data_IF_778147319796
#
_entry.id   IF_778147319796
#
_cell.length_a   1.000
_cell.length_b   1.000
_cell.length_c   1.000
_cell.angle_alpha   90.00
_cell.angle_beta   90.00
_cell.angle_gamma   90.00
#
_symmetry.space_group_name_H-M   'P 1'
#
loop_
_entity.id
_entity.type
_entity.pdbx_description
1 polymer ?
#
# COMPACT_ATOMS: atom_id res chain seq x y z
N UNK A 1 -8.52 -6.99 21.60
CA UNK A 1 -9.37 -7.61 20.62
C UNK A 1 -10.51 -8.33 21.31
N UNK A 2 -11.82 -7.98 20.85
CA UNK A 2 -13.14 -8.95 21.98
C UNK A 2 -13.33 -10.08 21.06
N UNK A 3 -13.59 -11.00 21.85
CA UNK A 3 -13.88 -12.03 21.15
C UNK A 3 -15.46 -12.58 21.49
N UNK A 4 -16.14 -12.68 20.32
CA UNK A 4 -18.13 -12.66 20.38
C UNK A 4 -17.95 -13.91 20.42
N UNK A 5 -17.46 -15.09 19.74
CA UNK A 5 -17.48 -16.70 19.30
C UNK A 5 -16.46 -17.16 19.34
N UNK A 6 -15.56 -17.73 20.46
CA UNK A 6 -14.45 -18.35 20.89
C UNK A 6 -14.03 -19.94 20.44
N UNK A 7 -15.45 -20.23 20.12
CA UNK A 7 -15.86 -21.80 19.09
C UNK A 7 -15.84 -22.25 18.35
N UNK A 8 -16.43 -20.82 17.30
CA UNK A 8 -15.88 -20.69 16.21
C UNK A 8 -15.04 -21.87 15.35
N UNK A 9 -15.41 -22.40 14.29
CA UNK A 9 -14.34 -23.76 13.44
C UNK A 9 -14.89 -22.52 12.08
N UNK A 10 -13.66 -23.08 11.29
CA UNK A 10 -13.29 -23.15 9.80
C UNK A 10 -13.10 -24.47 9.01
N UNK A 11 -14.08 -24.29 8.21
CA UNK A 11 -13.67 -25.73 7.12
C UNK A 11 -12.50 -25.91 6.75
N UNK A 12 -11.96 -26.95 6.69
CA UNK A 12 -10.64 -27.54 5.99
C UNK A 12 -10.90 -27.49 4.18
N UNK A 13 -12.13 -27.60 4.31
CA UNK A 13 -12.72 -27.80 2.69
C UNK A 13 -12.63 -26.83 1.75
N UNK A 14 -12.71 -25.35 2.46
CA UNK A 14 -12.85 -23.96 2.13
C UNK A 14 -11.85 -23.13 2.22
N UNK A 15 -11.59 -22.24 1.39
CA UNK A 15 -10.48 -21.12 1.37
C UNK A 15 -8.98 -21.84 2.15
N UNK A 16 -8.36 -21.22 2.53
CA UNK A 16 -6.54 -21.40 2.55
C UNK A 16 -5.92 -20.21 3.46
N UNK A 17 -5.14 -20.61 4.13
CA UNK A 17 -4.29 -19.82 4.81
C UNK A 17 -3.50 -18.77 3.57
N UNK A 18 -3.56 -17.30 3.05
CA UNK A 18 -2.35 -16.50 2.62
C UNK A 18 -1.04 -16.98 1.96
N UNK A 19 -0.56 -17.67 3.24
CA UNK A 19 0.88 -18.53 3.38
C UNK A 19 0.80 -19.56 2.38
N UNK A 20 -0.32 -20.41 1.87
CA UNK A 20 -0.37 -21.59 1.51
C UNK A 20 -1.13 -21.29 0.24
N UNK A 21 -1.51 -19.74 -0.36
CA UNK A 21 -1.93 -19.91 -1.61
C UNK A 21 -0.81 -20.11 -2.93
N UNK A 22 -1.43 -20.71 -3.65
CA UNK A 22 -0.35 -21.14 -4.97
C UNK A 22 0.44 -20.16 -5.19
N UNK A 23 1.56 -19.80 -6.38
CA UNK A 23 1.64 -18.45 -7.15
C UNK A 23 0.69 -17.58 -7.62
N UNK A 24 0.11 -18.41 -8.67
CA UNK A 24 -1.40 -18.11 -9.48
C UNK A 24 -1.95 -16.97 -8.65
N UNK A 25 -2.78 -17.88 -7.54
CA UNK A 25 -3.59 -17.40 -6.34
C UNK A 25 -2.72 -16.01 -5.80
N UNK A 26 -1.62 -16.12 -5.52
CA UNK A 26 -0.71 -15.09 -5.11
C UNK A 26 -0.99 -13.74 -6.65
N UNK A 27 -0.91 -14.12 -7.17
CA UNK A 27 -0.66 -13.12 -8.58
C UNK A 27 -2.47 -12.79 -8.78
N UNK A 28 -3.36 -13.24 -8.84
CA UNK A 28 -4.48 -13.10 -9.22
C UNK A 28 -4.97 -11.95 -7.59
N UNK A 29 -4.61 -11.52 -6.68
CA UNK A 29 -4.57 -10.97 -5.85
C UNK A 29 -3.16 -10.59 -4.58
N UNK A 30 -1.83 -9.88 -5.35
CA UNK A 30 -1.15 -9.90 -4.45
C UNK A 30 -0.67 -8.42 -4.80
N UNK A 31 0.75 -8.26 -4.69
CA UNK A 31 1.95 -7.41 -4.60
C UNK A 31 2.83 -7.75 -4.41
N UNK A 32 4.25 -6.54 -5.10
CA UNK A 32 5.62 -6.96 -4.88
C UNK A 32 6.01 -5.59 -5.23
N UNK A 33 7.28 -5.59 -4.71
CA UNK A 33 7.69 -3.99 -4.26
C UNK A 33 9.19 -4.22 -5.38
N UNK A 34 9.51 -3.01 -6.21
CA UNK A 34 10.45 -2.67 -7.31
C UNK A 34 11.13 -1.75 -6.83
N UNK A 35 12.72 -2.00 -6.75
CA UNK A 35 13.48 -1.37 -6.65
C UNK A 35 13.25 -1.06 -7.93
N UNK A 36 12.89 0.46 -8.42
CA UNK A 36 13.06 0.99 -10.12
C UNK A 36 14.20 1.27 -10.04
N UNK A 37 15.11 1.29 -11.21
CA UNK A 37 16.56 1.91 -11.89
C UNK A 37 15.73 2.93 -12.22
N UNK A 38 16.92 4.27 -12.72
CA UNK A 38 16.63 5.64 -13.24
C UNK A 38 17.12 5.43 -14.11
N UNK A 39 16.18 6.06 -15.34
CA UNK A 39 15.92 6.02 -16.75
C UNK A 39 14.40 5.81 -17.09
N UNK A 40 13.91 4.60 -16.73
CA UNK A 40 12.50 4.24 -17.19
C UNK A 40 11.95 4.99 -16.36
N UNK A 41 9.87 5.32 -16.80
CA UNK A 41 9.45 5.61 -15.70
C UNK A 41 8.73 4.61 -14.92
N UNK A 42 7.56 5.31 -14.14
CA UNK A 42 7.35 3.64 -13.72
C UNK A 42 5.81 3.15 -14.15
N UNK A 43 5.41 3.19 -15.11
CA UNK A 43 4.59 2.60 -16.42
C UNK A 43 5.41 1.80 -17.07
N UNK A 44 6.74 2.19 -17.67
CA UNK A 44 7.47 0.99 -18.32
C UNK A 44 7.90 -0.03 -16.88
N UNK A 45 8.59 0.93 -16.01
CA UNK A 45 8.81 -0.65 -14.69
C UNK A 45 8.08 -1.26 -14.88
N UNK A 46 6.67 -0.81 -14.53
CA UNK A 46 5.35 -1.88 -14.34
C UNK A 46 4.83 -2.96 -15.17
N UNK A 47 5.11 -1.93 -17.16
CA UNK A 47 4.90 -2.94 -17.99
C UNK A 47 6.41 -3.80 -18.14
N UNK A 48 7.18 -4.13 -17.83
CA UNK A 48 8.02 -4.50 -17.95
C UNK A 48 8.12 -5.67 -17.06
N UNK A 49 7.52 -5.82 -15.90
CA UNK A 49 7.20 -6.25 -14.63
C UNK A 49 6.48 -7.39 -14.97
N UNK A 50 5.22 -6.53 -14.99
CA UNK A 50 4.06 -7.38 -15.99
C UNK A 50 4.64 -8.44 -17.29
N UNK A 51 5.22 -8.41 -17.65
CA UNK A 51 5.52 -9.21 -18.87
C UNK A 51 6.59 -10.65 -18.19
N UNK A 52 7.22 -9.86 -17.26
CA UNK A 52 8.20 -10.98 -16.31
C UNK A 52 7.01 -11.93 -16.38
N UNK A 53 6.03 -11.23 -15.30
CA UNK A 53 4.99 -12.48 -14.51
C UNK A 53 4.28 -13.14 -15.75
N UNK A 54 4.24 -12.67 -16.67
CA UNK A 54 3.38 -12.93 -17.62
C UNK A 54 1.77 -12.83 -17.67
N UNK A 55 1.57 -11.48 -16.82
CA UNK A 55 0.22 -10.80 -16.46
C UNK A 55 -0.38 -10.31 -17.77
N UNK A 56 -1.52 -10.04 -17.58
CA UNK A 56 -2.06 -9.31 -18.27
C UNK A 56 -2.66 -7.40 -17.90
N UNK A 57 -2.34 -7.53 -16.61
CA UNK A 57 -2.19 -5.83 -15.93
C UNK A 57 -1.74 -6.17 -14.66
N UNK A 58 -1.15 -4.86 -14.64
CA UNK A 58 -0.16 -5.27 -13.27
C UNK A 58 -0.05 -3.34 -13.30
N UNK A 59 -0.88 -2.93 -11.74
CA UNK A 59 -0.54 -1.44 -11.59
C UNK A 59 0.32 -0.84 -10.38
N UNK A 60 0.71 0.33 -10.40
CA UNK A 60 1.62 0.55 -9.35
C UNK A 60 0.96 1.82 -8.49
N UNK A 61 1.52 1.84 -7.16
CA UNK A 61 0.93 2.46 -6.15
C UNK A 61 1.58 3.70 -5.84
N UNK A 62 1.88 4.68 -6.95
CA UNK A 62 2.81 6.09 -7.26
C UNK A 62 3.50 5.99 -7.91
N UNK A 63 3.52 6.95 -8.80
CA UNK A 63 4.55 7.61 -10.19
C UNK A 63 5.98 7.98 -9.33
N UNK A 64 7.22 7.16 -9.77
CA UNK A 64 8.31 8.26 -9.73
C UNK A 64 9.03 8.66 -11.40
N UNK A 65 9.92 9.52 -10.71
CA UNK A 65 10.24 10.38 -12.20
C UNK A 65 10.82 9.79 -13.03
N UNK A 66 11.15 9.63 -14.21
CA UNK A 66 12.56 9.12 -14.60
C UNK A 66 13.61 8.96 -13.86
N UNK A 67 14.20 9.89 -13.83
CA UNK A 67 15.92 9.98 -12.69
C UNK A 67 15.39 9.25 -11.64
N UNK A 68 13.76 9.55 -11.54
CA UNK A 68 13.71 8.82 -9.49
C UNK A 68 14.31 7.38 -9.71
N UNK A 69 14.77 6.60 -8.08
CA UNK A 69 15.22 5.42 -8.39
C UNK A 69 14.39 5.04 -6.48
N UNK A 70 14.20 4.11 -6.57
CA UNK A 70 14.07 3.42 -5.12
C UNK A 70 12.36 2.72 -5.54
N UNK A 71 11.71 2.79 -3.98
CA UNK A 71 10.68 2.11 -3.61
C UNK A 71 9.80 1.88 -4.50
N UNK A 72 9.34 1.22 -5.66
CA UNK A 72 8.04 1.32 -6.52
C UNK A 72 7.15 -0.30 -6.38
N UNK A 73 5.69 -0.08 -5.32
CA UNK A 73 5.02 -0.79 -5.22
C UNK A 73 4.04 -1.23 -6.54
N UNK A 74 4.20 -2.12 -6.80
CA UNK A 74 3.27 -2.87 -7.50
C UNK A 74 2.10 -4.03 -7.37
N UNK A 75 0.90 -4.07 -8.61
CA UNK A 75 -0.04 -4.53 -7.61
C UNK A 75 -0.90 -5.68 -8.37
N UNK A 76 -0.98 -6.79 -8.51
CA UNK A 76 -1.56 -7.88 -9.00
C UNK A 76 -2.84 -7.80 -9.23
N UNK A 77 -3.74 -8.21 -10.22
CA UNK A 77 -5.03 -8.74 -9.98
C UNK A 77 -5.78 -7.77 -9.10
N UNK A 78 -6.61 -8.43 -8.38
CA UNK A 78 -7.74 -8.18 -7.31
C UNK A 78 -6.77 -7.04 -6.45
N UNK A 79 -5.97 -7.06 -6.28
CA UNK A 79 -5.14 -6.06 -5.40
C UNK A 79 -4.76 -4.92 -5.87
N UNK A 80 -5.36 -4.74 -7.64
CA UNK A 80 -5.09 -3.27 -8.25
C UNK A 80 -6.38 -2.11 -7.46
N UNK A 81 -7.39 -3.11 -7.06
CA UNK A 81 -8.53 -1.88 -6.58
C UNK A 81 -8.35 -1.34 -5.13
N UNK A 82 -7.04 -1.81 -3.98
CA UNK A 82 -6.41 -0.87 -3.46
C UNK A 82 -5.34 0.10 -3.70
N UNK A 83 -5.16 0.50 -5.26
CA UNK A 83 -3.95 1.51 -5.23
C UNK A 83 -4.50 2.73 -5.32
N UNK A 84 -5.95 3.11 -4.50
CA UNK A 84 -5.94 4.41 -3.79
C UNK A 84 -5.52 4.54 -3.11
N UNK A 85 -5.45 3.60 -1.94
CA UNK A 85 -4.96 3.24 -0.28
C UNK A 85 -3.41 3.15 -0.52
N UNK A 86 -2.43 2.84 -1.48
CA UNK A 86 -1.33 2.86 -1.51
C UNK A 86 -0.89 3.80 -1.92
N UNK A 87 -1.32 4.47 -2.40
CA UNK A 87 -1.37 6.58 -3.16
C UNK A 87 -1.17 7.35 -2.28
N UNK A 88 -2.52 7.20 -0.61
CA UNK A 88 -2.37 7.61 0.10
C UNK A 88 -1.50 7.93 1.34
N UNK A 89 -0.58 6.47 1.39
CA UNK A 89 0.60 6.62 2.58
C UNK A 89 1.64 8.08 2.18
N UNK A 90 2.09 8.32 3.07
CA UNK A 90 2.95 9.07 3.46
C UNK A 90 4.58 8.21 2.59
N UNK A 91 5.19 9.70 2.27
CA UNK A 91 6.58 8.78 1.15
C UNK A 91 7.82 9.44 2.02
N UNK A 92 8.67 9.14 1.89
CA UNK A 92 10.29 9.37 2.35
C UNK A 92 11.21 8.81 1.15
N UNK A 93 11.98 9.96 1.12
CA UNK A 93 12.91 10.22 0.09
C UNK A 93 14.30 10.87 0.25
N UNK A 94 15.17 10.35 -0.14
CA UNK A 94 16.72 11.00 0.16
C UNK A 94 17.16 11.79 -1.46
N UNK A 95 17.30 12.77 -0.86
CA UNK A 95 18.05 13.67 -2.53
C UNK A 95 19.08 13.74 -2.62
N UNK A 96 19.86 14.46 -3.26
CA UNK A 96 21.15 15.53 -3.50
C UNK A 96 20.82 16.91 -4.28
N UNK A 97 21.11 17.94 -3.33
CA UNK A 97 21.19 18.83 -3.90
C UNK A 97 21.92 19.47 -4.35
N UNK A 98 22.28 20.69 -5.20
CA UNK A 98 23.42 21.45 -5.51
C UNK A 98 23.26 22.71 -6.02
N UNK A 99 23.91 23.73 -5.20
CA UNK A 99 23.95 24.70 -5.97
C UNK A 99 25.39 25.28 -6.69
N UNK A 100 25.35 26.56 -6.92
CA UNK A 100 26.38 27.47 -7.72
C UNK A 100 27.44 27.10 -6.99
N UNK A 101 27.24 27.14 -5.72
CA UNK A 101 28.53 27.41 -4.60
C UNK A 101 28.63 26.61 -4.12
N UNK A 102 29.60 26.49 -2.97
CA UNK A 102 29.33 26.04 -1.48
C UNK A 102 28.74 26.75 -0.80
N UNK A 103 27.92 25.55 -0.39
CA UNK A 103 26.43 25.63 0.85
C UNK A 103 27.05 26.49 2.18
N UNK A 104 26.49 27.23 2.80
CA UNK A 104 26.51 27.73 3.89
C UNK A 104 25.62 26.83 4.75
N UNK A 105 26.00 25.69 5.52
CA UNK A 105 25.27 24.68 6.20
C UNK A 105 24.82 25.90 7.24
N UNK A 106 24.68 26.83 8.07
CA UNK A 106 23.69 27.36 8.91
C UNK A 106 22.64 27.98 7.89
N UNK A 107 22.77 28.53 6.86
CA UNK A 107 21.97 28.78 6.06
C UNK A 107 20.75 28.16 5.24
N UNK A 108 21.41 27.04 5.12
CA UNK A 108 21.04 25.70 4.73
C UNK A 108 20.11 24.91 5.86
N UNK A 109 20.43 25.06 6.39
CA UNK A 109 19.31 24.36 8.19
C UNK A 109 18.69 25.27 8.19
N UNK A 110 18.51 26.85 8.42
CA UNK A 110 17.52 27.45 8.78
C UNK A 110 16.28 27.43 7.87
N UNK A 111 16.86 27.50 6.08
CA UNK A 111 16.06 27.10 5.03
C UNK A 111 15.29 25.64 5.10
N UNK A 112 15.81 24.84 5.38
CA UNK A 112 15.26 23.77 5.43
C UNK A 112 14.26 23.44 6.79
N UNK A 113 14.33 24.54 7.94
CA UNK A 113 13.59 24.26 9.21
C UNK A 113 12.39 25.24 8.32
N UNK A 114 12.06 26.16 7.64
CA UNK A 114 10.95 26.81 6.98
C UNK A 114 10.42 26.07 6.19
N UNK A 115 10.80 24.69 5.93
CA UNK A 115 10.39 23.66 4.84
C UNK A 115 9.86 22.23 5.46
N UNK A 116 9.97 22.65 6.87
CA UNK A 116 9.05 21.67 7.84
C UNK A 116 7.63 21.93 8.50
N UNK A 117 6.68 20.91 8.84
CA UNK A 117 5.20 21.17 8.44
C UNK A 117 4.39 21.92 7.72
N UNK A 118 3.40 22.23 7.73
CA UNK A 118 2.47 22.19 6.91
C UNK A 118 3.03 23.26 5.86
N UNK A 119 3.20 22.91 4.91
CA UNK A 119 3.47 23.73 3.15
C UNK A 119 3.26 24.02 2.26
N UNK A 120 2.98 25.13 1.77
CA UNK A 120 2.44 25.26 0.10
C UNK A 120 3.71 24.45 -1.00
N UNK A 121 2.74 23.03 -1.38
CA UNK A 121 3.88 22.61 -2.55
C UNK A 121 3.19 23.17 -3.56
N UNK A 122 3.65 23.58 -4.95
CA UNK A 122 3.22 24.12 -5.89
C UNK A 122 3.51 22.64 -6.73
N UNK A 123 2.93 22.25 -7.67
CA UNK A 123 3.04 21.27 -8.70
C UNK A 123 3.86 22.26 -10.19
N UNK A 124 5.27 21.31 -10.48
CA UNK A 124 6.14 21.64 -11.74
C UNK A 124 4.97 22.40 -12.63
N UNK A 125 5.70 22.98 -13.59
CA UNK A 125 4.77 23.02 -14.97
C UNK A 125 4.77 21.87 -15.86
N UNK A 126 5.28 20.81 -16.15
CA UNK A 126 5.35 19.95 -16.36
C UNK A 126 4.51 19.09 -15.55
N UNK A 127 3.99 19.13 -15.19
CA UNK A 127 3.25 17.85 -14.45
C UNK A 127 1.70 17.41 -15.46
N UNK A 128 1.26 16.20 -15.05
CA UNK A 128 0.26 15.41 -15.34
C UNK A 128 -1.83 15.81 -14.81
N UNK A 129 -0.89 16.54 -13.80
CA UNK A 129 -2.18 17.38 -13.22
C UNK A 129 -2.25 18.62 -13.84
N UNK A 130 -4.00 19.19 -13.46
CA UNK A 130 -3.87 20.99 -13.02
C UNK A 130 -2.80 21.66 -12.02
N UNK A 131 -2.04 22.80 -12.67
CA UNK A 131 -1.56 23.43 -11.44
C UNK A 131 -2.60 23.79 -10.49
N UNK A 132 -2.17 23.30 -9.24
CA UNK A 132 -3.08 23.68 -7.92
C UNK A 132 -2.27 23.56 -6.87
N UNK A 133 -2.59 24.94 -5.94
CA UNK A 133 -0.98 25.30 -4.69
C UNK A 133 -2.17 23.92 -4.21
N UNK A 134 -1.22 22.97 -2.97
CA UNK A 134 -2.03 22.25 -2.07
C UNK A 134 -1.24 22.80 -0.69
N UNK A 135 -1.91 22.37 0.25
CA UNK A 135 -0.75 22.36 1.37
C UNK A 135 -0.54 20.92 1.89
N UNK A 136 0.35 20.50 2.39
CA UNK A 136 1.08 19.52 2.17
C UNK A 136 1.67 19.36 3.48
N UNK A 137 1.76 18.60 4.50
CA UNK A 137 2.67 18.28 5.62
C UNK A 137 3.84 17.53 5.35
N UNK A 138 4.99 18.19 5.78
CA UNK A 138 6.81 17.38 5.13
C UNK A 138 7.33 18.05 6.61
N UNK A 139 8.24 16.69 6.15
CA UNK A 139 9.30 16.91 7.40
C UNK A 139 10.60 16.59 6.55
N UNK A 140 11.52 17.43 7.11
CA UNK A 140 12.61 17.69 5.34
C UNK A 140 13.92 17.73 6.71
N UNK A 141 14.97 17.07 6.51
CA UNK A 141 16.55 16.77 7.48
C UNK A 141 17.39 16.56 6.52
N UNK A 142 18.47 17.84 7.20
CA UNK A 142 20.14 17.84 6.17
C UNK A 142 20.46 16.84 6.58
N UNK A 143 20.89 15.98 5.96
CA UNK A 143 22.07 14.50 6.53
C UNK A 143 23.66 14.62 6.53
N UNK A 144 23.88 15.88 5.32
CA UNK A 144 25.38 15.71 5.16
C UNK A 144 25.37 16.92 4.12
N UNK A 145 26.26 17.73 4.29
CA UNK A 145 27.23 18.73 3.07
C UNK A 145 28.28 19.01 2.57
N UNK A 146 28.72 18.63 1.73
CA UNK A 146 30.11 18.36 0.88
C UNK A 146 30.36 19.29 -0.09
N UNK A 147 31.30 20.51 -0.22
CA UNK A 147 30.75 21.61 -0.55
C UNK A 147 29.43 22.49 -1.11
N UNK A 148 29.57 22.00 -2.95
CA UNK A 148 28.21 22.85 -3.20
C UNK A 148 27.00 21.37 -3.64
N UNK A 149 27.48 20.05 -2.67
CA UNK A 149 26.37 19.48 -2.95
C UNK A 149 25.69 18.86 -1.30
N UNK A 150 24.39 18.45 -1.18
CA UNK A 150 24.08 18.73 0.01
C UNK A 150 23.08 17.64 0.04
N UNK A 151 22.75 16.60 0.41
CA UNK A 151 22.31 15.13 1.17
C UNK A 151 20.83 15.61 2.17
N UNK A 152 19.46 15.96 1.58
CA UNK A 152 18.26 15.70 2.44
C UNK A 152 17.49 14.43 2.42
N UNK A 153 16.74 14.15 3.27
CA UNK A 153 15.79 13.21 3.35
C UNK A 153 14.64 14.18 3.77
N UNK A 154 13.41 13.62 3.29
CA UNK A 154 12.28 14.38 2.70
C UNK A 154 11.64 13.22 3.25
N UNK A 155 10.57 13.54 4.41
CA UNK A 155 8.69 12.51 4.91
C UNK A 155 8.02 13.51 4.16
N UNK A 156 7.03 13.27 3.58
CA UNK A 156 5.91 13.84 2.86
C UNK A 156 4.64 12.96 2.96
N UNK A 157 3.53 14.40 3.17
CA UNK A 157 2.06 13.46 2.13
C UNK A 157 2.29 13.13 1.09
N UNK A 158 1.10 12.42 0.58
CA UNK A 158 1.13 12.04 -0.59
C UNK A 158 0.53 12.82 -1.76
N UNK A 159 1.65 13.00 -2.61
CA UNK A 159 1.29 13.62 -3.96
C UNK A 159 1.70 14.87 -3.74
N UNK A 160 2.45 15.06 -2.90
CA UNK A 160 4.28 15.73 -2.78
C UNK A 160 4.72 15.88 -3.66
N UNK A 161 5.53 17.18 -4.52
CA UNK A 161 6.50 17.23 -5.48
C UNK A 161 7.72 17.38 -4.75
N UNK A 162 8.65 16.90 -4.75
CA UNK A 162 9.95 16.79 -4.36
C UNK A 162 10.56 17.71 -5.18
N UNK A 163 10.30 17.58 -6.68
CA UNK A 163 10.95 18.41 -7.81
C UNK A 163 11.26 19.71 -6.86
N UNK A 164 9.54 20.66 -6.03
CA UNK A 164 9.78 21.75 -6.51
C UNK A 164 10.80 21.91 -4.65
N UNK A 165 11.05 21.42 -4.02
CA UNK A 165 11.67 21.64 -2.65
C UNK A 165 13.05 22.18 -3.12
N UNK A 166 13.74 21.81 -4.41
CA UNK A 166 14.81 22.43 -4.54
C UNK A 166 14.64 23.67 -5.26
N UNK A 167 13.51 24.08 -5.72
CA UNK A 167 13.10 25.63 -6.44
C UNK A 167 13.47 26.50 -4.87
N UNK A 168 12.40 25.84 -4.24
CA UNK A 168 11.84 26.82 -3.07
C UNK A 168 12.69 26.59 -1.83
N UNK A 169 13.66 25.78 -1.59
CA UNK A 169 14.99 26.11 -1.38
C UNK A 169 16.08 27.41 -1.75
N UNK A 170 15.76 27.22 -3.24
CA UNK A 170 16.75 28.24 -4.10
C UNK A 170 16.05 29.75 -3.58
N UNK A 171 14.79 29.88 -3.89
CA UNK A 171 14.26 31.13 -3.39
C UNK A 171 14.83 31.70 -2.00
N UNK A 172 14.54 30.42 -0.92
CA UNK A 172 15.29 30.95 0.47
C UNK A 172 16.68 30.91 1.21
N UNK A 173 17.00 30.26 0.00
CA UNK A 173 18.71 30.46 -0.34
C UNK A 173 19.42 32.10 -0.86
N UNK A 174 18.16 32.45 -2.10
CA UNK A 174 18.97 33.88 -2.84
C UNK A 174 19.64 33.09 -3.66
N UNK A 175 19.91 31.85 -3.79
CA UNK A 175 20.44 31.35 -5.63
C UNK A 175 19.62 30.32 -6.05
N UNK A 176 20.02 29.64 -7.39
CA UNK A 176 19.67 28.35 -7.63
C UNK A 176 20.32 27.52 -7.03
N UNK A 177 19.18 26.32 -6.71
CA UNK A 177 19.60 25.06 -6.52
C UNK A 177 19.11 23.97 -7.12
N UNK A 178 19.23 23.17 -7.83
CA UNK A 178 18.72 21.84 -8.53
C UNK A 178 18.84 20.40 -7.61
N UNK A 179 17.66 19.82 -8.24
CA UNK A 179 18.15 18.15 -7.43
C UNK A 179 18.61 17.16 -8.32
N UNK A 180 19.50 17.01 -7.98
CA UNK A 180 20.70 15.96 -9.50
C UNK A 180 20.38 14.69 -9.01
N UNK A 181 19.88 14.43 -7.57
CA UNK A 181 19.14 12.77 -7.41
C UNK A 181 18.27 12.82 -6.54
N UNK A 182 17.44 11.66 -6.53
CA UNK A 182 15.99 11.55 -5.68
C UNK A 182 16.12 10.14 -5.66
N UNK A 183 15.77 9.27 -4.86
CA UNK A 183 15.30 7.91 -4.21
C UNK A 183 14.55 8.01 -3.29
N UNK A 184 13.27 7.26 -3.46
CA UNK A 184 11.94 7.05 -2.84
C UNK A 184 12.64 5.71 -2.04
N UNK A 185 12.99 6.10 -0.82
CA UNK A 185 13.64 5.16 0.28
C UNK A 185 12.47 3.89 1.09
N UNK A 186 11.05 4.80 0.75
CA UNK A 186 9.64 4.30 1.80
C UNK A 186 8.93 5.02 1.05
N UNK A 187 7.52 3.83 1.10
CA UNK A 187 5.82 4.01 0.18
C UNK A 187 5.43 3.86 1.14
N UNK A 188 4.65 4.47 2.37
CA UNK A 188 3.92 3.69 3.55
C UNK A 188 4.56 2.91 3.99
N UNK A 189 4.48 1.83 4.11
CA UNK A 189 5.02 0.58 4.83
C UNK A 189 6.12 -0.25 4.38
N UNK A 190 6.09 -0.03 3.21
CA UNK A 190 7.31 -0.63 2.63
C UNK A 190 8.55 0.00 2.58
N UNK A 191 9.85 -0.35 2.31
CA UNK A 191 10.80 0.47 2.63
C UNK A 191 11.88 -0.53 1.47
N UNK A 192 13.07 0.24 1.24
CA UNK A 192 14.01 -0.61 0.35
C UNK A 192 14.50 -1.67 0.52
N UNK A 193 14.34 -2.52 1.97
CA UNK A 193 14.30 -3.90 2.27
C UNK A 193 13.73 -4.84 1.50
N UNK A 194 12.50 -4.15 1.07
CA UNK A 194 11.70 -5.39 0.74
C UNK A 194 11.43 -4.63 -0.90
N UNK A 195 12.46 -4.39 -1.35
CA UNK A 195 12.73 -3.82 -2.81
C UNK A 195 13.78 -5.71 -3.60
N UNK A 196 13.19 -5.47 -4.99
CA UNK A 196 13.70 -6.28 -6.02
C UNK A 196 13.94 -5.90 -7.16
N UNK A 197 15.18 -6.58 -7.44
CA UNK A 197 15.13 -5.87 -9.18
C UNK A 197 14.84 -5.87 -9.70
N UNK A 198 14.31 -5.70 -11.14
CA UNK A 198 13.79 -6.53 -12.44
C UNK A 198 14.28 -7.93 -12.94
N UNK A 199 15.73 -7.63 -12.91
CA UNK A 199 16.52 -8.71 -13.17
C UNK A 199 16.07 -10.28 -11.70
N UNK A 200 16.16 -9.69 -10.43
CA UNK A 200 16.04 -10.97 -9.41
C UNK A 200 14.17 -11.05 -9.76
N UNK A 201 13.78 -10.69 -9.85
CA UNK A 201 12.10 -10.94 -10.63
C UNK A 201 11.97 -11.83 -11.56
N UNK A 202 12.87 -11.70 -12.85
CA UNK A 202 12.62 -12.52 -13.77
C UNK A 202 13.76 -13.78 -13.33
N UNK A 203 14.77 -13.91 -12.77
CA UNK A 203 15.63 -14.99 -12.43
C UNK A 203 14.92 -15.96 -11.63
N UNK A 204 13.56 -15.00 -10.04
CA UNK A 204 12.72 -15.87 -9.74
C UNK A 204 11.40 -16.77 -10.39
N UNK A 205 11.04 -15.87 -11.52
CA UNK A 205 10.06 -16.50 -12.18
C UNK A 205 10.47 -17.41 -13.36
N UNK A 206 11.89 -17.31 -14.15
CA UNK A 206 12.26 -18.80 -14.64
C UNK A 206 12.66 -19.88 -13.45
N UNK A 207 12.92 -19.71 -11.98
CA UNK A 207 13.34 -20.44 -11.38
C UNK A 207 11.89 -21.53 -11.05
N UNK A 208 10.87 -20.41 -11.01
CA UNK A 208 9.39 -21.26 -11.02
C UNK A 208 8.93 -22.10 -12.05
N UNK A 209 9.12 -21.36 -13.42
CA UNK A 209 8.34 -21.90 -14.09
C UNK A 209 9.16 -22.87 -14.82
N UNK A 210 10.42 -22.74 -15.16
CA UNK A 210 11.24 -23.68 -15.60
C UNK A 210 11.95 -25.18 -14.37
N UNK A 211 11.48 -24.78 -13.42
CA UNK A 211 12.39 -25.53 -12.84
C UNK A 211 11.26 -26.18 -11.46
N UNK A 212 10.39 -25.30 -11.37
CA UNK A 212 9.31 -25.80 -10.35
C UNK A 212 9.70 -24.99 -9.17
N UNK A 213 10.81 -24.09 -8.94
CA UNK A 213 11.28 -23.81 -7.35
C UNK A 213 10.37 -22.80 -7.24
N UNK A 214 9.64 -22.54 -6.28
CA UNK A 214 8.86 -21.90 -5.68
C UNK A 214 10.01 -20.64 -4.70
N UNK A 215 10.43 -21.31 -4.33
CA UNK A 215 11.41 -20.33 -3.13
C UNK A 215 12.01 -19.13 -3.28
N UNK A 216 12.11 -18.85 -4.30
CA UNK A 216 12.47 -17.12 -4.72
C UNK A 216 11.27 -16.12 -4.89
N UNK A 217 10.71 -17.24 -5.94
CA UNK A 217 8.84 -16.50 -6.29
C UNK A 217 8.26 -16.12 -5.17
N UNK A 218 7.96 -16.84 -4.17
CA UNK A 218 7.45 -16.43 -2.83
C UNK A 218 8.26 -16.03 -2.15
N UNK A 219 9.18 -15.49 -1.97
CA UNK A 219 9.94 -14.20 -1.46
C UNK A 219 9.44 -12.62 -1.92
N UNK A 220 9.35 -12.75 -3.01
CA UNK A 220 9.05 -12.02 -3.78
C UNK A 220 7.27 -11.56 -4.01
N UNK A 221 6.76 -12.18 -3.80
CA UNK A 221 5.47 -12.09 -3.95
C UNK A 221 4.77 -11.81 -2.70
N UNK A 222 4.06 -11.02 -1.88
CA UNK A 222 2.95 -10.85 -0.93
C UNK A 222 1.82 -10.55 -1.28
N UNK A 223 1.32 -11.46 -0.37
CA UNK A 223 -0.64 -11.81 -0.63
C UNK A 223 -0.79 -10.04 -0.05
N UNK A 224 -2.53 -9.69 -0.73
CA UNK A 224 -3.10 -8.71 -1.12
C UNK A 224 -3.22 -8.19 0.84
N UNK A 225 -3.48 -9.17 1.87
CA UNK A 225 -3.42 -8.84 2.82
C UNK A 225 -2.40 -7.96 3.71
N UNK A 226 -1.09 -8.42 2.92
CA UNK A 226 0.01 -7.16 3.55
C UNK A 226 -0.20 -5.79 2.56
N UNK A 227 -1.26 -5.49 2.08
CA UNK A 227 -1.60 -3.72 1.69
C UNK A 227 -2.52 -3.24 2.93
N UNK A 228 -3.45 -3.93 3.85
CA UNK A 228 -4.11 -3.63 4.49
C UNK A 228 -4.14 -3.97 6.18
N UNK A 229 -2.38 -4.57 6.46
CA UNK A 229 -2.76 -5.25 7.38
C UNK A 229 -2.61 -4.23 8.32
N UNK A 230 -2.53 -2.74 8.43
CA UNK A 230 -2.37 -1.08 9.45
C UNK A 230 -3.64 -0.86 9.46
N UNK A 231 -4.65 -1.90 8.65
CA UNK A 231 -6.64 -1.30 9.36
C UNK A 231 -6.34 -2.62 10.52
N UNK A 232 -7.58 -1.69 10.92
CA UNK A 232 -8.25 -2.92 12.18
C UNK A 232 -9.04 -4.10 11.85
N UNK A 233 -9.34 -4.98 11.94
CA UNK A 233 -10.00 -6.30 11.28
C UNK A 233 -10.97 -6.56 12.70
N UNK A 234 -11.97 -7.29 11.97
CA UNK A 234 -13.17 -7.92 12.36
C UNK A 234 -12.87 -9.52 11.97
N UNK A 235 -13.14 -10.46 12.79
CA UNK A 235 -12.80 -11.62 12.24
C UNK A 235 -14.38 -12.12 11.74
N UNK A 236 -14.14 -12.91 10.92
CA UNK A 236 -15.45 -14.02 10.41
C UNK A 236 -16.05 -15.12 10.12
N UNK A 237 -17.22 -15.71 10.46
CA UNK A 237 -17.39 -16.76 10.50
C UNK A 237 -17.55 -17.47 8.60
N UNK A 238 -17.14 -18.42 8.73
CA UNK A 238 -17.25 -18.94 6.99
C UNK A 238 -18.32 -18.94 6.13
N UNK A 239 -19.32 -19.12 6.81
CA UNK A 239 -20.78 -18.59 6.23
C UNK A 239 -21.20 -16.90 6.11
N UNK A 240 -20.35 -16.14 7.15
CA UNK A 240 -20.82 -14.72 6.95
C UNK A 240 -19.81 -14.28 5.56
N UNK A 241 -18.32 -15.10 5.56
CA UNK A 241 -17.35 -14.56 4.43
C UNK A 241 -17.52 -15.15 3.02
N UNK A 242 -18.76 -15.93 3.10
CA UNK A 242 -19.31 -16.57 2.02
C UNK A 242 -20.37 -15.07 1.71
N UNK A 243 -21.01 -14.59 2.61
CA UNK A 243 -22.29 -14.13 2.51
C UNK A 243 -21.38 -12.24 1.82
N UNK A 244 -20.57 -11.82 2.57
CA UNK A 244 -19.75 -10.60 2.12
C UNK A 244 -19.24 -11.17 0.91
N UNK A 245 -18.59 -12.04 0.64
CA UNK A 245 -18.50 -12.40 -0.70
C UNK A 245 -19.26 -12.08 -1.89
N UNK A 246 -20.15 -12.31 -1.41
CA UNK A 246 -21.51 -11.54 -2.41
C UNK A 246 -22.28 -10.35 -2.15
N UNK A 247 -21.51 -9.23 -1.42
CA UNK A 247 -22.37 -7.73 -1.13
C UNK A 247 -22.59 -8.11 -0.16
N UNK A 248 -23.56 -8.85 0.81
CA UNK A 248 -24.26 -8.99 1.83
C UNK A 248 -23.71 -7.69 3.14
N UNK A 249 -24.10 -7.29 4.30
CA UNK A 249 -23.68 -6.61 5.04
C UNK A 249 -23.36 -8.29 5.87
N UNK A 250 -22.37 -7.70 6.77
CA UNK A 250 -21.82 -8.68 8.09
C UNK A 250 -23.04 -8.32 9.02
N UNK A 251 -23.65 -9.23 9.67
CA UNK A 251 -24.75 -9.68 10.31
C UNK A 251 -23.25 -9.70 11.86
N UNK A 252 -24.12 -9.50 12.81
CA UNK A 252 -24.04 -9.51 14.17
C UNK A 252 -23.59 -11.30 14.25
N UNK A 253 -24.22 -12.02 14.23
CA UNK A 253 -24.09 -13.62 14.47
C UNK A 253 -22.64 -14.04 13.96
N UNK A 254 -22.34 -13.18 12.68
CA UNK A 254 -21.44 -13.78 11.69
C UNK A 254 -20.26 -13.04 12.23
N UNK A 255 -19.71 -12.82 13.48
CA UNK A 255 -18.67 -12.29 13.89
C UNK A 255 -17.99 -13.17 14.85
N UNK A 256 -16.87 -13.50 14.83
CA UNK A 256 -15.74 -14.32 15.71
C UNK A 256 -15.41 -13.11 16.83
N UNK A 257 -14.14 -12.30 16.21
CA UNK A 257 -13.59 -11.42 17.30
C UNK A 257 -13.84 -9.99 16.13
N UNK A 258 -13.58 -8.85 17.04
CA UNK A 258 -13.60 -7.46 16.53
C UNK A 258 -12.54 -7.02 17.30
N UNK A 259 -12.13 -6.07 16.33
CA UNK A 259 -11.27 -4.41 17.38
C UNK A 259 -11.37 -3.97 18.22
N UNK A 260 -10.85 -3.35 19.34
CA UNK A 260 -11.14 -2.82 20.56
C UNK A 260 -11.63 -1.25 19.72
N UNK A 261 -12.17 -0.40 20.54
CA UNK A 261 -12.47 0.87 20.44
C UNK A 261 -12.76 1.49 18.20
N UNK A 262 -13.42 0.77 18.02
CA UNK A 262 -13.76 0.83 16.74
C UNK A 262 -15.33 1.75 16.55
N UNK A 263 -14.96 2.59 16.22
CA UNK A 263 -16.11 3.51 15.84
C UNK A 263 -17.01 3.27 14.62
N UNK A 264 -18.14 4.19 14.61
CA UNK A 264 -19.56 4.27 13.44
C UNK A 264 -18.90 4.91 12.35
N UNK A 265 -18.33 4.15 11.32
CA UNK A 265 -17.86 5.24 9.96
C UNK A 265 -16.24 4.50 9.49
N UNK A 266 -15.33 3.93 11.27
CA UNK A 266 -14.03 3.23 10.38
C UNK A 266 -13.83 1.98 9.44
N UNK A 267 -13.13 2.79 8.77
CA UNK A 267 -12.79 1.37 7.53
C UNK A 267 -11.84 -0.02 8.33
N UNK A 268 -12.36 -0.98 8.61
CA UNK A 268 -11.99 -2.46 8.42
C UNK A 268 -11.84 -3.39 7.73
N UNK A 269 -10.59 -4.25 7.37
CA UNK A 269 -11.01 -5.33 7.03
C UNK A 269 -11.75 -6.82 7.70
N UNK A 270 -12.04 -7.04 6.95
CA UNK A 270 -13.26 -8.39 7.65
C UNK A 270 -12.23 -9.35 6.84
N UNK A 271 -12.09 -10.39 7.95
CA UNK A 271 -10.77 -11.57 7.42
C UNK A 271 -12.11 -13.29 7.97
N UNK A 272 -11.60 -13.99 7.60
CA UNK A 272 -11.82 -15.45 7.67
C UNK A 272 -10.84 -15.55 8.48
N UNK A 273 -11.14 -16.71 9.44
CA UNK A 273 -10.64 -17.56 10.36
C UNK A 273 -9.37 -18.13 10.03
N UNK A 274 -8.90 -18.14 8.93
CA UNK A 274 -7.59 -18.15 8.23
C UNK A 274 -7.07 -17.24 7.73
N UNK A 275 -7.61 -16.37 7.86
CA UNK A 275 -6.67 -14.95 7.74
C UNK A 275 -7.03 -14.18 6.28
N UNK A 276 -7.88 -14.97 5.73
CA UNK A 276 -7.93 -14.41 4.26
C UNK A 276 -8.85 -12.85 4.21
N UNK A 277 -8.61 -11.61 3.22
CA UNK A 277 -8.97 -10.82 3.12
C UNK A 277 -10.31 -10.70 2.18
N UNK A 278 -11.59 -11.11 3.32
CA UNK A 278 -13.02 -11.26 2.43
C UNK A 278 -13.58 -9.40 1.95
N UNK A 279 -13.18 -8.76 2.92
CA UNK A 279 -13.34 -7.27 1.99
C UNK A 279 -12.88 -6.12 2.95
N UNK A 280 -12.87 -4.92 2.57
CA UNK A 280 -12.71 -3.62 2.82
C UNK A 280 -14.15 -3.47 3.69
N UNK A 281 -14.47 -2.70 4.65
CA UNK A 281 -15.90 -2.34 4.66
C UNK A 281 -16.07 -1.75 5.85
N UNK A 282 -16.62 -0.72 6.21
CA UNK A 282 -17.03 0.40 6.95
C UNK A 282 -17.93 0.05 8.10
N UNK A 283 -17.97 0.17 9.09
CA UNK A 283 -18.23 -0.16 10.61
C UNK A 283 -19.45 0.89 10.69
N UNK A 284 -20.78 -0.16 10.83
CA UNK A 284 -22.36 0.72 11.28
C UNK A 284 -22.38 0.83 12.66
N UNK A 285 -21.68 0.40 13.69
CA UNK A 285 -22.02 0.34 14.86
C UNK A 285 -20.55 0.74 15.66
N UNK A 286 -20.45 0.53 16.84
CA UNK A 286 -19.09 1.01 17.66
C UNK A 286 -19.15 -0.50 18.70
N UNK A 287 -17.91 -0.88 18.27
CA UNK A 287 -17.14 -2.32 19.19
C UNK A 287 -18.21 -2.66 20.51
N UNK A 288 -18.04 -1.49 21.37
CA UNK A 288 -18.93 -1.83 23.08
C UNK A 288 -20.31 -2.14 22.18
N UNK A 289 -20.90 -1.69 21.84
CA UNK A 289 -22.67 -2.38 21.18
C UNK A 289 -22.68 -3.26 20.51
N UNK A 290 -21.60 -4.05 20.13
CA UNK A 290 -21.90 -5.18 19.56
C UNK A 290 -21.87 -6.52 20.22
N UNK A 291 -21.15 -6.34 21.71
CA UNK A 291 -21.50 -7.26 22.99
C UNK A 291 -23.31 -7.01 23.60
N UNK A 292 -23.44 -5.96 23.14
CA UNK A 292 -24.65 -6.08 23.70
C UNK A 292 -25.68 -6.27 22.86
N UNK A 293 -25.86 -6.88 21.42
CA UNK A 293 -26.26 -6.79 20.32
C UNK A 293 -26.57 -8.69 20.14
N UNK A 294 -27.62 -9.13 20.09
CA UNK A 294 -27.52 -10.75 19.77
C UNK A 294 -28.05 -10.63 17.73
N UNK A 295 -28.54 -9.11 17.23
CA UNK A 295 -28.82 -9.22 15.61
C UNK A 295 -28.25 -8.21 15.32
N UNK A 296 -28.47 -7.86 13.77
CA UNK A 296 -28.08 -6.43 13.37
C UNK A 296 -26.74 -6.49 12.43
N UNK A 297 -26.66 -5.28 11.60
CA UNK A 297 -25.73 -5.17 10.45
C UNK A 297 -24.73 -4.34 11.56
N UNK A 298 -23.46 -4.68 11.60
CA UNK A 298 -22.10 -4.08 11.78
C UNK A 298 -21.21 -3.60 11.46
N UNK A 299 -21.42 -3.89 10.03
CA UNK A 299 -20.33 -3.23 8.77
C UNK A 299 -20.64 -3.93 7.77
N UNK A 300 -20.64 -2.87 6.63
CA UNK A 300 -21.21 -2.85 5.13
C UNK A 300 -19.41 -3.01 4.69
N UNK A 301 -19.46 -4.33 3.37
CA UNK A 301 -18.55 -4.32 2.27
C UNK A 301 -18.36 -3.31 1.49
N UNK A 302 -17.56 -2.31 1.25
CA UNK A 302 -17.43 -1.48 0.46
C UNK A 302 -16.25 -2.35 -0.71
N UNK A 303 -15.43 -3.04 -0.62
CA UNK A 303 -14.65 -3.55 -1.64
C UNK A 303 -14.25 -5.29 -1.21
N UNK A 304 -14.61 -5.79 -1.87
CA UNK A 304 -14.72 -7.44 -1.77
C UNK A 304 -13.95 -8.11 -2.76
N UNK A 305 -12.80 -8.74 -2.21
CA UNK A 305 -11.48 -9.23 -2.42
C UNK A 305 -11.63 -11.14 -2.32
N UNK A 306 -12.68 -11.38 -1.68
CA UNK A 306 -12.72 -13.01 -1.77
C UNK A 306 -13.42 -13.08 -2.79
N UNK A 307 -13.24 -14.52 -4.01
CA UNK A 307 -14.08 -15.20 -4.83
C UNK A 307 -15.37 -15.66 -4.03
N UNK A 308 -16.56 -14.91 -4.98
CA UNK A 308 -17.49 -15.55 -4.61
C UNK A 308 -18.05 -16.97 -4.19
N UNK A 309 -17.23 -17.51 -4.63
CA UNK A 309 -17.08 -19.28 -4.61
C UNK A 309 -16.52 -19.96 -3.81
N UNK A 310 -15.21 -18.99 -3.24
CA UNK A 310 -14.44 -19.86 -2.07
C UNK A 310 -15.27 -20.82 -0.62
N UNK A 311 -16.22 -19.65 -0.15
CA UNK A 311 -16.84 -19.78 0.57
C UNK A 311 -18.64 -20.67 0.49
N UNK A 312 -19.30 -21.66 0.85
CA UNK A 312 -20.83 -21.81 0.29
C UNK A 312 -21.54 -20.63 1.03
N UNK A 313 -22.54 -20.38 0.66
CA UNK A 313 -23.94 -19.97 0.85
C UNK A 313 -24.74 -19.86 2.06
N UNK A 314 -24.41 -19.16 3.28
CA UNK A 314 -25.07 -19.96 4.17
C UNK A 314 -26.70 -19.93 4.46
N UNK A 315 -27.27 -19.55 3.25
CA UNK A 315 -28.67 -19.28 3.58
C UNK A 315 -29.29 -20.31 2.57
N UNK A 316 -28.68 -21.78 2.13
CA UNK A 316 -29.63 -22.34 0.92
C UNK A 316 -30.71 -23.05 2.65
N UNK A 317 -31.64 -22.03 2.50
CA UNK A 317 -32.40 -22.75 3.39
C UNK A 317 -32.67 -24.70 2.82
N UNK A 318 -32.26 -25.82 3.85
CA UNK A 318 -32.83 -26.66 3.78
C UNK A 318 -34.02 -27.04 2.82
N UNK A 319 -34.04 -27.46 1.95
CA UNK A 319 -35.41 -28.01 1.01
C UNK A 319 -35.63 -28.89 1.85
N UNK A 320 -36.96 -28.42 2.68
CA UNK A 320 -37.54 -29.81 3.28
C UNK A 320 -38.19 -30.76 2.47
N UNK A 321 -37.25 -31.95 2.67
CA UNK A 321 -38.59 -33.06 1.91
C UNK A 321 -39.99 -33.09 2.82
#
# INVERSE_FOLDING_TARGET
MITIDGDAKTSPAHGCTPAERTIEELLEAGMLVIDKPQGPNSHQVSAWARDILGLDKLGHGGTLDPFATGVLVLLSGRAMRLTKKVLSHDKTYVGVLRAPNDFDKSALERAIAQMCGQVYNVPPEISAVKVQVRSRRMETKLLEVDGRDAAIEVTCEAGTYIRTIARDLGLLLGHSVELKELRRTQSGRFMESHCITLQELKDAVWLWKEKGEEKAIRKILAPIESLVSDLPKVVVKDGAAGAIAHGAPLMRPGIVSVENDLERGDIVRLLTLKGELVSLGSMLTRTEMIQEMETGEIARPDLVFLPSETYPKAWKKAQSE
#
